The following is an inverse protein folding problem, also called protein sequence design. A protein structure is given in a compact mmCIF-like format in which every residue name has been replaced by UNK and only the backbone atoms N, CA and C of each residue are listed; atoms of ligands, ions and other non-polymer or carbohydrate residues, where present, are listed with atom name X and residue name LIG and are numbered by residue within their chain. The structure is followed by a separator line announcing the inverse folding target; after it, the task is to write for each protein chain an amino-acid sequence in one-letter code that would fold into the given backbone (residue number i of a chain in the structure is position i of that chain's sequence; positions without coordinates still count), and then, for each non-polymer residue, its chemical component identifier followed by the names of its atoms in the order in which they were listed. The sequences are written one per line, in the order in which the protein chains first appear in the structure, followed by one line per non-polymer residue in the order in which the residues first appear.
data_IF_723768526943
#
_entry.id   IF_723768526943
#
_cell.length_a   1.000
_cell.length_b   1.000
_cell.length_c   1.000
_cell.angle_alpha   90.00
_cell.angle_beta   90.00
_cell.angle_gamma   90.00
#
_symmetry.space_group_name_H-M   'P 1'
#
loop_
_entity.id
_entity.type
_entity.pdbx_description
1 polymer ?
#
# COMPACT_ATOMS: atom_id res chain seq x y z
N UNK A 1 -53.96 23.75 85.74
CA UNK A 1 -53.95 24.89 85.21
C UNK A 1 -53.29 24.63 83.85
N UNK A 2 -53.76 25.51 82.83
CA UNK A 2 -53.46 25.81 81.40
C UNK A 2 -52.93 24.69 80.68
N UNK A 3 -53.64 24.38 78.87
CA UNK A 3 -53.82 25.14 78.09
C UNK A 3 -52.57 25.61 77.38
N UNK A 4 -52.99 24.60 76.19
CA UNK A 4 -52.35 24.95 74.16
C UNK A 4 -50.95 26.10 74.27
N UNK A 5 -50.34 26.36 72.93
CA UNK A 5 -50.62 26.20 71.24
C UNK A 5 -49.33 26.27 71.06
N UNK A 6 -49.19 25.14 70.04
CA UNK A 6 -49.45 25.45 68.22
C UNK A 6 -48.10 26.47 67.94
N UNK A 7 -47.91 26.69 66.63
CA UNK A 7 -47.30 27.52 65.44
C UNK A 7 -45.92 28.28 65.37
N UNK A 8 -45.38 28.18 64.34
CA UNK A 8 -45.09 27.76 62.92
C UNK A 8 -44.01 28.71 62.18
N UNK A 9 -43.80 28.29 60.66
CA UNK A 9 -42.54 28.97 59.94
C UNK A 9 -41.43 28.87 59.83
N UNK A 10 -39.95 28.61 59.15
CA UNK A 10 -40.40 29.19 57.73
C UNK A 10 -39.05 28.36 57.13
N UNK A 11 -39.12 27.72 55.99
CA UNK A 11 -37.71 27.38 55.21
C UNK A 11 -37.38 26.25 53.82
N UNK A 12 -38.29 26.92 52.50
CA UNK A 12 -37.88 26.00 51.85
C UNK A 12 -36.49 26.19 50.93
N UNK A 13 -35.78 25.20 50.03
CA UNK A 13 -35.42 25.25 48.93
C UNK A 13 -34.97 23.68 48.21
N UNK A 14 -36.45 23.95 47.45
CA UNK A 14 -35.96 23.02 46.26
C UNK A 14 -35.19 23.15 45.14
N UNK A 15 -33.61 22.91 45.10
CA UNK A 15 -33.08 23.15 43.92
C UNK A 15 -33.33 21.60 43.08
N UNK A 16 -34.32 22.07 42.20
CA UNK A 16 -34.75 21.24 41.03
C UNK A 16 -33.78 21.55 39.57
N UNK A 17 -32.62 20.78 39.59
CA UNK A 17 -31.61 20.77 38.81
C UNK A 17 -32.25 20.07 38.08
N UNK A 18 -32.33 20.55 36.98
CA UNK A 18 -33.20 20.31 35.57
C UNK A 18 -32.13 20.09 34.86
N UNK A 19 -30.83 18.48 34.81
CA UNK A 19 -29.88 18.60 34.45
C UNK A 19 -30.17 18.04 33.24
N UNK A 20 -29.80 19.05 32.22
CA UNK A 20 -29.82 18.94 30.72
C UNK A 20 -28.89 17.53 30.06
N UNK A 21 -29.67 16.63 30.15
CA UNK A 21 -29.34 15.47 29.31
C UNK A 21 -28.43 15.52 27.60
N UNK A 22 -28.12 16.36 27.65
CA UNK A 22 -27.46 16.16 26.40
C UNK A 22 -27.20 15.00 25.88
N UNK A 23 -27.66 14.71 24.65
CA UNK A 23 -27.61 13.25 23.87
C UNK A 23 -26.11 12.88 24.24
N UNK A 24 -25.72 12.46 24.86
CA UNK A 24 -24.69 11.48 24.40
C UNK A 24 -24.17 10.93 23.04
N UNK A 25 -23.82 11.70 22.01
CA UNK A 25 -23.41 10.88 20.60
C UNK A 25 -22.30 10.02 20.45
N UNK A 26 -23.01 8.82 21.29
CA UNK A 26 -21.92 7.65 21.51
C UNK A 26 -21.77 7.14 19.64
N UNK A 27 -20.34 7.63 18.94
CA UNK A 27 -20.50 7.38 17.60
C UNK A 27 -20.80 5.76 17.17
N UNK A 28 -21.63 5.55 16.97
CA UNK A 28 -22.17 3.83 16.82
C UNK A 28 -21.43 3.05 15.62
N UNK A 29 -20.66 3.03 16.16
CA UNK A 29 -19.77 1.61 15.03
C UNK A 29 -20.73 0.76 14.52
N UNK A 30 -20.89 0.54 13.29
CA UNK A 30 -21.78 -0.04 12.47
C UNK A 30 -20.63 -1.44 12.39
N UNK A 31 -21.54 -2.92 12.34
CA UNK A 31 -20.54 -4.09 12.47
C UNK A 31 -21.18 -4.40 11.10
N UNK A 32 -19.73 -4.88 9.75
CA UNK A 32 -20.45 -6.16 8.87
C UNK A 32 -19.64 -7.24 9.18
N UNK A 33 -21.00 -7.86 9.14
CA UNK A 33 -20.52 -9.42 8.87
C UNK A 33 -21.18 -10.57 7.66
N UNK A 34 -21.21 -9.78 6.82
CA UNK A 34 -22.13 -10.31 5.53
C UNK A 34 -22.32 -9.33 4.01
N UNK A 35 -23.13 -9.30 2.93
CA UNK A 35 -23.39 -9.02 2.35
C UNK A 35 -24.20 -7.25 2.15
N UNK A 36 -24.05 -6.36 1.28
CA UNK A 36 -24.57 -5.21 1.54
C UNK A 36 -24.59 -4.23 0.15
N UNK A 37 -25.33 -3.68 -0.02
CA UNK A 37 -25.24 -2.86 -1.31
C UNK A 37 -26.16 -1.72 -1.39
N UNK A 38 -25.55 -0.20 -1.77
CA UNK A 38 -26.76 0.43 -2.15
C UNK A 38 -26.43 1.71 -0.43
N UNK A 39 -26.02 1.12 0.32
CA UNK A 39 -26.00 1.77 1.82
C UNK A 39 -25.38 2.92 2.55
N UNK A 40 -25.15 3.83 2.87
CA UNK A 40 -24.97 4.63 3.86
C UNK A 40 -24.80 4.35 5.44
N UNK A 41 -23.50 4.32 5.68
CA UNK A 41 -23.24 4.53 7.02
C UNK A 41 -22.85 5.59 7.88
N UNK A 42 -23.51 6.12 8.44
CA UNK A 42 -23.08 7.26 9.09
C UNK A 42 -21.74 7.09 9.83
N UNK A 43 -21.19 6.58 10.12
CA UNK A 43 -20.41 6.23 11.43
C UNK A 43 -19.25 5.76 10.46
N UNK A 44 -18.15 5.17 12.02
CA UNK A 44 -17.68 3.85 11.93
C UNK A 44 -17.58 2.56 11.39
N UNK A 45 -17.41 1.84 10.16
CA UNK A 45 -17.82 0.17 10.30
C UNK A 45 -16.16 -0.42 10.85
N UNK A 46 -16.95 -1.73 11.32
CA UNK A 46 -16.03 -2.54 11.63
C UNK A 46 -16.33 -4.10 11.00
N UNK A 47 -15.36 -4.94 10.17
CA UNK A 47 -15.26 -6.02 9.87
C UNK A 47 -15.00 -6.80 11.00
N UNK A 48 -15.44 -7.87 11.65
CA UNK A 48 -14.67 -8.18 13.02
C UNK A 48 -14.08 -9.29 12.74
N UNK A 49 -13.31 -10.26 13.93
CA UNK A 49 -12.01 -10.64 13.58
C UNK A 49 -13.01 -12.52 13.24
N UNK A 50 -12.03 -12.91 11.95
CA UNK A 50 -12.81 -14.07 11.04
C UNK A 50 -14.06 -14.07 10.38
N UNK A 51 -14.47 -12.72 10.34
CA UNK A 51 -16.02 -12.25 9.88
C UNK A 51 -15.49 -12.15 8.22
N UNK A 52 -16.62 -12.19 7.09
CA UNK A 52 -15.86 -11.91 6.07
C UNK A 52 -17.43 -10.30 5.52
N UNK A 53 -16.65 -9.28 4.79
CA UNK A 53 -17.96 -8.40 4.80
C UNK A 53 -17.46 -8.11 2.88
N UNK A 54 -18.69 -8.15 2.18
CA UNK A 54 -18.87 -7.67 0.92
C UNK A 54 -19.40 -6.88 0.76
N UNK A 55 -19.17 -5.31 0.32
CA UNK A 55 -20.01 -4.03 0.00
C UNK A 55 -20.05 -4.06 -1.25
N UNK A 56 -21.55 -3.38 -2.02
CA UNK A 56 -21.84 -2.78 -3.58
C UNK A 56 -22.20 -1.36 -2.87
N UNK A 57 -21.76 -0.65 -4.34
CA UNK A 57 -22.35 1.23 -4.15
C UNK A 57 -22.33 1.60 -2.59
N UNK A 58 -21.02 1.44 -2.02
CA UNK A 58 -21.81 1.43 -0.38
C UNK A 58 -20.62 2.73 0.13
N UNK A 59 -21.11 3.80 0.66
CA UNK A 59 -20.53 4.83 1.47
C UNK A 59 -20.58 4.89 3.04
N UNK A 60 -19.57 5.37 3.71
CA UNK A 60 -19.02 5.14 4.96
C UNK A 60 -18.64 6.49 5.79
N UNK A 61 -19.43 7.44 6.43
CA UNK A 61 -19.24 8.64 6.70
C UNK A 61 -18.23 8.68 8.62
N UNK A 62 -17.28 7.53 7.98
CA UNK A 62 -15.91 7.32 9.11
C UNK A 62 -14.90 6.21 8.77
N UNK A 63 -14.31 6.01 9.83
CA UNK A 63 -13.28 4.79 9.36
C UNK A 63 -13.66 3.30 8.88
N UNK A 64 -12.83 2.86 8.40
CA UNK A 64 -12.98 1.37 8.31
C UNK A 64 -11.85 0.58 8.79
N UNK A 65 -12.18 -0.13 9.92
CA UNK A 65 -11.52 -1.48 10.68
C UNK A 65 -11.53 -2.84 9.88
N UNK A 66 -11.11 -3.58 9.50
CA UNK A 66 -10.64 -4.69 9.09
C UNK A 66 -10.24 -5.21 10.10
N UNK A 67 -10.44 -6.01 11.09
CA UNK A 67 -10.02 -6.77 12.03
C UNK A 67 -9.05 -7.98 11.83
N UNK A 68 -7.93 -9.04 12.69
CA UNK A 68 -7.25 -9.83 12.70
C UNK A 68 -8.19 -10.32 11.87
N UNK A 69 -7.24 -11.36 10.60
CA UNK A 69 -8.10 -12.16 10.24
C UNK A 69 -9.29 -12.09 9.56
N UNK A 70 -10.24 -10.90 9.30
CA UNK A 70 -11.41 -10.59 8.62
C UNK A 70 -10.87 -10.11 7.05
N UNK A 71 -12.18 -10.21 6.33
CA UNK A 71 -11.75 -10.05 5.12
C UNK A 71 -12.98 -8.81 4.94
N UNK A 72 -12.49 -7.39 3.99
CA UNK A 72 -13.55 -6.92 3.21
C UNK A 72 -13.38 -6.96 1.64
N UNK A 73 -13.76 -7.16 1.24
CA UNK A 73 -14.01 -7.41 -0.49
C UNK A 73 -15.23 -6.02 -1.00
N UNK A 74 -14.96 -5.04 -1.54
CA UNK A 74 -16.14 -4.27 -2.08
C UNK A 74 -15.60 -3.73 -3.23
N UNK A 75 -16.67 -3.40 -4.21
CA UNK A 75 -17.09 -2.26 -5.13
C UNK A 75 -17.60 -1.20 -5.35
N UNK A 76 -17.42 -0.07 -5.71
CA UNK A 76 -17.79 1.03 -5.73
C UNK A 76 -17.60 1.56 -3.99
N UNK A 77 -17.20 1.36 -3.53
CA UNK A 77 -16.83 1.62 -1.92
C UNK A 77 -16.51 3.21 -1.48
N UNK A 78 -16.97 4.01 -0.89
CA UNK A 78 -16.70 5.32 -0.87
C UNK A 78 -16.24 5.39 0.94
N UNK A 79 -15.00 5.49 1.07
CA UNK A 79 -15.12 5.85 2.72
C UNK A 79 -14.26 7.47 2.78
N UNK A 80 -15.23 7.88 3.99
CA UNK A 80 -15.08 9.42 4.13
C UNK A 80 -14.03 9.64 5.38
N UNK A 81 -12.65 8.45 5.27
CA UNK A 81 -12.20 8.12 6.38
C UNK A 81 -11.03 7.90 6.40
N UNK A 82 -10.18 6.92 6.93
CA UNK A 82 -8.86 6.00 6.98
C UNK A 82 -9.55 4.24 6.75
N UNK A 83 -9.02 3.51 5.95
CA UNK A 83 -9.02 2.35 5.62
C UNK A 83 -8.10 1.16 6.71
N UNK A 84 -8.31 0.85 7.76
CA UNK A 84 -7.00 0.20 8.59
C UNK A 84 -7.42 -1.58 8.43
N UNK A 85 -6.35 -1.86 8.16
CA UNK A 85 -6.47 -3.54 8.16
C UNK A 85 -5.43 -4.16 9.56
N UNK A 86 -6.06 -4.86 10.18
CA UNK A 86 -4.98 -5.80 11.23
C UNK A 86 -4.87 -6.95 10.60
N UNK A 87 -3.35 -7.69 11.65
CA UNK A 87 -3.12 -8.53 11.25
C UNK A 87 -3.97 -9.97 10.96
N UNK A 88 -3.50 -11.00 9.07
CA UNK A 88 -3.98 -11.39 8.72
C UNK A 88 -5.68 -11.20 8.09
N UNK A 89 -5.57 -9.70 7.91
CA UNK A 89 -7.23 -9.19 7.62
C UNK A 89 -6.44 -9.21 6.42
N UNK A 90 -7.78 -9.54 5.12
CA UNK A 90 -8.03 -8.79 3.77
C UNK A 90 -8.53 -7.89 3.51
N UNK A 91 -8.10 -7.23 2.39
CA UNK A 91 -8.53 -5.61 2.02
C UNK A 91 -8.15 -5.99 0.38
N UNK A 92 -10.10 -5.83 -0.38
CA UNK A 92 -10.04 -5.91 -1.59
C UNK A 92 -10.95 -4.87 -2.14
N UNK A 93 -10.40 -3.71 -2.70
CA UNK A 93 -10.94 -2.40 -3.40
C UNK A 93 -11.08 -2.21 -4.60
N UNK A 94 -12.34 -2.45 -5.34
CA UNK A 94 -12.64 -2.07 -6.70
C UNK A 94 -13.14 -0.77 -7.17
N UNK A 95 -13.28 -0.55 -8.34
CA UNK A 95 -13.67 1.20 -8.56
C UNK A 95 -14.16 2.13 -6.91
N UNK A 96 -13.04 2.05 -6.02
CA UNK A 96 -13.02 2.71 -4.62
C UNK A 96 -12.45 3.88 -4.51
N UNK A 97 -12.74 4.28 -2.97
CA UNK A 97 -12.32 5.57 -2.80
C UNK A 97 -12.26 5.74 -1.43
N UNK A 98 -10.86 6.34 -1.04
CA UNK A 98 -10.96 6.69 0.58
C UNK A 98 -9.81 7.59 0.88
N UNK A 99 -10.55 8.65 1.26
CA UNK A 99 -10.34 10.21 1.38
C UNK A 99 -9.64 10.00 2.53
N UNK A 100 -9.45 9.28 3.05
CA UNK A 100 -7.95 9.06 4.45
C UNK A 100 -6.87 8.49 3.27
N UNK A 101 -6.18 7.57 4.62
CA UNK A 101 -5.32 6.71 4.31
C UNK A 101 -5.68 4.80 4.41
N UNK A 102 -4.64 4.44 3.72
CA UNK A 102 -5.07 3.09 4.08
C UNK A 102 -3.56 2.18 4.69
N UNK A 103 -4.06 2.02 5.70
CA UNK A 103 -3.05 1.28 6.72
C UNK A 103 -3.09 -0.32 7.02
N UNK A 104 -2.18 -0.65 6.88
CA UNK A 104 -1.67 -1.85 6.72
C UNK A 104 -0.84 -2.41 7.88
N UNK A 105 -1.06 -3.20 8.54
CA UNK A 105 -0.86 -3.96 10.22
C UNK A 105 -0.69 -5.53 10.27
N UNK A 106 0.04 -5.64 9.13
CA UNK A 106 0.32 -7.38 9.10
C UNK A 106 -0.60 -7.96 8.94
N UNK A 107 -1.59 -7.30 7.80
CA UNK A 107 -2.34 -7.77 6.51
C UNK A 107 -2.48 -9.32 6.25
N UNK A 108 -2.85 -10.12 5.80
CA UNK A 108 -2.51 -10.98 4.55
C UNK A 108 -2.57 -10.13 3.39
N UNK A 109 -3.41 -8.92 2.93
CA UNK A 109 -3.17 -8.67 1.99
C UNK A 109 -3.49 -7.74 1.40
N UNK A 110 -3.25 -6.16 0.85
CA UNK A 110 -3.93 -4.93 0.40
C UNK A 110 -4.24 -5.29 -1.13
N UNK A 111 -4.92 -5.60 -1.57
CA UNK A 111 -5.39 -5.24 -3.38
C UNK A 111 -6.56 -3.97 -3.50
N UNK A 112 -5.91 -3.28 -4.51
CA UNK A 112 -6.02 -1.82 -4.65
C UNK A 112 -6.30 -1.42 -6.57
N UNK A 113 -7.92 -1.78 -6.69
CA UNK A 113 -8.13 -1.90 -8.09
C UNK A 113 -8.86 -0.39 -8.98
N UNK A 114 -8.63 0.13 -9.34
CA UNK A 114 -9.46 1.57 -9.62
C UNK A 114 -9.60 2.23 -8.75
N UNK A 115 -8.75 2.50 -7.68
CA UNK A 115 -8.79 2.92 -6.51
C UNK A 115 -8.26 4.10 -5.78
N UNK A 116 -8.79 5.12 -5.95
CA UNK A 116 -7.99 6.09 -5.26
C UNK A 116 -8.09 6.12 -3.65
N UNK A 117 -6.92 6.70 -3.32
CA UNK A 117 -6.67 6.70 -1.53
C UNK A 117 -6.03 7.66 -1.45
N UNK A 118 -5.61 8.77 -0.18
CA UNK A 118 -5.14 9.53 0.21
C UNK A 118 -2.91 9.20 0.40
N UNK A 119 -3.01 7.73 1.22
CA UNK A 119 -1.75 7.20 1.02
C UNK A 119 -1.51 6.30 1.74
N UNK A 120 -0.94 5.23 1.39
CA UNK A 120 -0.62 3.77 2.06
C UNK A 120 0.27 4.20 3.24
N UNK A 121 0.47 3.27 4.32
CA UNK A 121 1.29 3.15 4.87
C UNK A 121 1.39 1.59 5.77
N UNK A 122 2.31 0.50 5.42
CA UNK A 122 2.87 -0.63 6.06
C UNK A 122 3.63 -0.69 6.95
N UNK A 123 3.08 -1.60 8.14
CA UNK A 123 4.15 -2.39 8.84
C UNK A 123 4.05 -4.03 8.83
N UNK A 124 4.43 -4.69 7.87
CA UNK A 124 3.85 -5.76 7.58
C UNK A 124 5.30 -6.78 8.46
N UNK A 125 6.21 -6.28 8.99
CA UNK A 125 7.89 -6.84 10.05
C UNK A 125 7.11 -8.48 10.42
N UNK A 126 5.65 -8.23 10.96
CA UNK A 126 5.06 -9.06 11.20
C UNK A 126 4.06 -10.30 10.81
N UNK A 127 4.04 -9.92 9.11
CA UNK A 127 3.82 -10.84 8.53
C UNK A 127 4.47 -10.78 6.91
N UNK A 128 5.49 -11.45 7.02
CA UNK A 128 6.33 -11.46 5.69
C UNK A 128 5.60 -11.32 4.63
N UNK A 129 4.43 -12.36 4.56
CA UNK A 129 3.71 -12.92 3.50
C UNK A 129 2.94 -11.95 2.87
N UNK A 130 2.70 -10.57 3.70
CA UNK A 130 1.53 -9.42 3.78
C UNK A 130 2.09 -8.90 2.37
N UNK A 131 1.06 -8.37 1.25
CA UNK A 131 1.05 -7.71 0.06
C UNK A 131 0.46 -6.17 0.10
N UNK A 132 1.11 -5.18 -0.50
CA UNK A 132 0.09 -4.21 -1.16
C UNK A 132 0.21 -4.42 -2.93
N UNK A 133 -0.73 -4.83 -3.54
CA UNK A 133 -0.62 -4.54 -5.42
C UNK A 133 -1.87 -3.69 -5.53
N UNK A 134 -1.57 -2.91 -6.65
CA UNK A 134 -2.34 -2.14 -6.85
C UNK A 134 -2.07 -1.98 -8.63
N UNK A 135 -3.78 -1.81 -9.24
CA UNK A 135 -3.74 -1.51 -10.74
C UNK A 135 -4.53 0.13 -10.75
N UNK A 136 -4.38 0.38 -11.76
CA UNK A 136 -4.78 1.48 -12.34
C UNK A 136 -5.31 2.97 -10.78
N UNK A 137 -4.16 2.66 -9.94
CA UNK A 137 -4.89 3.18 -8.58
C UNK A 137 -3.90 4.55 -8.76
N UNK A 138 -4.91 5.56 -7.46
CA UNK A 138 -4.28 6.93 -7.55
C UNK A 138 -4.07 6.99 -5.61
N UNK A 139 -2.78 7.82 -5.33
CA UNK A 139 -2.49 8.12 -4.43
C UNK A 139 -2.08 9.56 -4.23
N UNK A 140 -2.87 10.43 -3.55
CA UNK A 140 -2.75 11.68 -3.67
C UNK A 140 -1.66 11.95 -3.06
N UNK A 141 -1.09 10.70 -1.52
CA UNK A 141 0.24 11.54 -1.01
C UNK A 141 1.17 10.36 -1.26
N UNK A 142 1.75 8.99 -0.51
CA UNK A 142 3.14 8.62 -0.46
C UNK A 142 2.46 7.35 -0.39
N UNK A 143 3.25 6.27 -1.04
CA UNK A 143 3.49 4.69 -0.33
C UNK A 143 4.57 4.61 0.35
N UNK A 144 4.44 4.13 1.60
CA UNK A 144 5.23 4.03 2.09
C UNK A 144 4.93 2.61 2.93
N UNK A 145 5.77 1.66 2.88
CA UNK A 145 5.99 0.27 3.47
C UNK A 145 7.28 -0.13 3.89
N UNK A 146 6.88 -0.84 5.12
CA UNK A 146 8.33 -1.95 5.72
C UNK A 146 7.40 -3.34 5.80
N UNK A 147 7.97 -4.45 5.46
CA UNK A 147 8.03 -5.56 4.88
C UNK A 147 7.09 -5.75 4.37
N UNK A 148 6.82 -6.96 3.76
CA UNK A 148 5.72 -7.82 2.79
C UNK A 148 6.57 -7.60 1.38
N UNK A 149 5.68 -7.63 0.58
CA UNK A 149 5.39 -7.39 -0.90
C UNK A 149 4.98 -6.26 -1.40
N UNK A 150 5.91 -5.68 -2.31
CA UNK A 150 4.65 -4.07 -3.29
C UNK A 150 4.79 -4.56 -4.67
N UNK A 151 3.97 -3.93 -5.24
CA UNK A 151 3.56 -4.11 -6.64
C UNK A 151 2.60 -2.95 -6.87
N UNK A 152 3.52 -2.03 -7.66
CA UNK A 152 2.69 -0.80 -8.17
C UNK A 152 2.57 -0.94 -9.83
N UNK A 153 1.44 -1.41 -10.39
CA UNK A 153 1.19 -1.44 -11.77
C UNK A 153 0.07 -0.44 -12.01
N UNK A 154 0.59 0.38 -13.20
CA UNK A 154 -0.08 1.45 -14.00
C UNK A 154 -0.64 2.32 -12.64
N UNK A 155 -0.22 2.68 -12.02
CA UNK A 155 -0.10 3.38 -10.51
C UNK A 155 0.01 4.93 -10.69
N UNK A 156 -0.38 5.57 -10.06
CA UNK A 156 -0.14 7.18 -9.61
C UNK A 156 -0.07 7.40 -8.49
N UNK A 157 1.64 8.27 -7.97
CA UNK A 157 1.84 8.41 -6.74
C UNK A 157 2.59 9.72 -6.71
N UNK A 158 1.58 10.30 -6.28
CA UNK A 158 1.71 12.07 -5.89
C UNK A 158 2.93 12.62 -5.50
N UNK A 159 3.17 11.56 -4.63
CA UNK A 159 4.76 12.16 -3.99
C UNK A 159 5.60 10.65 -3.98
N UNK A 160 6.25 10.43 -2.57
CA UNK A 160 7.42 9.58 -2.52
C UNK A 160 7.09 8.11 -2.91
N UNK A 161 7.43 6.84 -3.01
CA UNK A 161 7.47 5.47 -2.49
C UNK A 161 8.88 5.65 -1.89
N UNK A 162 8.67 4.55 -0.64
CA UNK A 162 9.71 4.36 0.34
C UNK A 162 9.22 3.23 0.96
N UNK A 163 10.52 2.17 0.31
CA UNK A 163 10.05 0.17 0.97
C UNK A 163 11.06 0.33 1.57
N UNK A 164 11.29 -0.53 2.41
CA UNK A 164 12.17 -1.29 3.71
C UNK A 164 11.88 -2.68 3.99
N UNK A 165 13.21 -3.32 3.97
CA UNK A 165 13.07 -4.79 4.37
C UNK A 165 11.89 -5.90 3.98
N UNK A 166 11.34 -5.42 2.32
CA UNK A 166 10.25 -6.40 1.71
C UNK A 166 10.88 -7.55 0.96
N UNK A 167 9.70 -8.12 1.03
CA UNK A 167 10.65 -9.25 0.12
C UNK A 167 11.13 -9.06 -1.54
N UNK A 168 9.98 -8.14 -2.31
CA UNK A 168 10.12 -7.83 -3.00
C UNK A 168 9.44 -5.68 -3.33
N UNK A 169 10.36 -5.49 -4.50
CA UNK A 169 9.33 -3.88 -4.31
C UNK A 169 9.55 -4.03 -6.07
N UNK A 170 8.06 -3.79 -7.30
CA UNK A 170 8.05 -3.81 -8.58
C UNK A 170 7.44 -2.56 -8.65
N UNK A 171 7.51 -1.95 -9.72
CA UNK A 171 7.24 -0.55 -10.03
C UNK A 171 6.81 -0.82 -11.97
N UNK A 172 5.63 -0.76 -12.33
CA UNK A 172 5.89 -1.19 -13.55
C UNK A 172 4.12 -0.07 -13.93
N UNK A 173 4.87 0.72 -15.36
CA UNK A 173 4.25 1.35 -15.94
C UNK A 173 3.77 2.78 -14.98
N UNK A 174 4.30 2.79 -13.92
CA UNK A 174 3.53 3.42 -12.46
C UNK A 174 4.42 5.18 -12.47
N UNK A 175 3.92 5.95 -12.23
CA UNK A 175 3.93 7.75 -11.93
C UNK A 175 4.70 7.58 -10.73
N UNK A 176 5.35 7.93 -10.01
CA UNK A 176 6.09 8.79 -9.20
C UNK A 176 6.59 9.84 -8.99
N UNK A 177 5.39 10.94 -8.60
CA UNK A 177 6.09 12.85 -8.30
C UNK A 177 6.90 13.07 -7.73
N UNK A 178 7.37 11.86 -6.38
CA UNK A 178 8.24 12.35 -5.76
C UNK A 178 9.41 11.45 -6.01
N UNK A 179 10.35 11.27 -4.73
CA UNK A 179 11.31 9.95 -4.55
C UNK A 179 10.93 9.13 -5.00
N UNK A 180 11.97 8.04 -5.44
CA UNK A 180 11.52 6.50 -5.07
C UNK A 180 12.84 5.90 -4.11
N UNK A 181 12.67 5.32 -3.35
CA UNK A 181 13.45 4.84 -2.48
C UNK A 181 13.01 3.31 -2.17
N UNK A 182 13.47 2.32 -2.16
CA UNK A 182 13.84 0.85 -2.20
C UNK A 182 15.04 0.47 -1.72
N UNK A 183 14.67 -0.45 -0.39
CA UNK A 183 15.82 -0.57 0.68
C UNK A 183 15.59 -1.95 1.19
N UNK A 184 16.79 -3.01 0.92
CA UNK A 184 16.69 -3.99 1.90
C UNK A 184 15.92 -5.09 1.56
N UNK A 185 15.38 -4.71 0.09
CA UNK A 185 14.48 -6.13 -0.32
C UNK A 185 14.99 -7.53 -0.31
N UNK A 186 14.37 -8.27 -0.27
CA UNK A 186 15.09 -9.81 -0.32
C UNK A 186 15.26 -10.48 -1.46
N UNK A 187 14.20 -10.40 -2.56
CA UNK A 187 14.27 -11.15 -3.74
C UNK A 187 14.93 -9.71 -4.75
N UNK A 188 14.80 -8.80 -4.88
CA UNK A 188 15.34 -7.58 -5.20
C UNK A 188 14.19 -6.50 -5.58
N UNK A 189 14.71 -5.75 -6.32
CA UNK A 189 13.79 -4.60 -7.07
C UNK A 189 13.47 -4.17 -8.79
N UNK A 190 12.25 -4.04 -8.82
CA UNK A 190 12.32 -4.01 -10.29
C UNK A 190 11.36 -3.06 -11.01
N UNK A 191 11.80 -1.65 -11.75
CA UNK A 191 10.99 -0.96 -11.92
C UNK A 191 10.81 -1.04 -14.03
N UNK A 192 9.69 -0.90 -14.13
CA UNK A 192 10.07 -0.89 -15.54
C UNK A 192 8.39 -0.15 -15.95
N UNK A 193 8.84 0.80 -17.34
CA UNK A 193 8.37 1.52 -18.34
C UNK A 193 7.55 2.92 -17.43
N UNK A 194 8.49 3.55 -16.16
CA UNK A 194 8.02 4.29 -15.62
C UNK A 194 8.80 5.34 -15.02
N UNK A 195 7.70 6.62 -14.46
CA UNK A 195 8.22 7.99 -14.63
C UNK A 195 9.03 8.01 -12.71
N UNK A 196 9.68 8.58 -12.33
CA UNK A 196 9.77 9.04 -11.14
C UNK A 196 10.59 10.35 -11.46
N UNK A 197 9.55 11.51 -10.79
CA UNK A 197 10.83 12.80 -10.89
C UNK A 197 11.63 13.12 -10.54
N UNK A 198 11.25 12.69 -8.85
CA UNK A 198 12.27 13.09 -8.10
C UNK A 198 13.80 12.27 -8.27
N UNK A 199 14.91 12.19 -7.09
CA UNK A 199 15.78 11.07 -6.94
C UNK A 199 15.70 9.61 -6.80
N UNK A 200 16.04 8.82 -7.60
CA UNK A 200 15.79 7.20 -6.82
C UNK A 200 17.03 6.84 -6.37
N UNK A 201 16.99 5.64 -5.44
CA UNK A 201 17.78 5.04 -4.49
C UNK A 201 18.00 3.67 -3.84
N UNK A 202 18.19 3.02 -4.81
CA UNK A 202 18.25 1.55 -4.09
C UNK A 202 19.15 0.95 -3.96
N UNK A 203 19.33 0.48 -2.19
CA UNK A 203 20.12 0.19 -1.35
C UNK A 203 20.14 -0.95 -0.49
N UNK A 204 20.75 -1.76 -0.86
CA UNK A 204 21.28 -2.99 0.55
C UNK A 204 20.32 -4.19 -0.45
N UNK A 205 19.61 -4.17 -1.48
CA UNK A 205 18.95 -5.08 -2.12
C UNK A 205 19.64 -6.55 -2.25
N UNK A 206 18.64 -7.78 -2.02
CA UNK A 206 19.18 -8.95 -2.47
C UNK A 206 18.70 -9.30 -4.30
N UNK A 207 19.69 -10.31 -4.38
CA UNK A 207 19.33 -11.08 -5.90
C UNK A 207 19.50 -9.96 -7.25
N UNK A 208 19.20 -8.57 -6.98
CA UNK A 208 19.27 -7.76 -8.04
C UNK A 208 18.34 -6.32 -7.90
N UNK A 209 18.73 -5.64 -8.32
CA UNK A 209 17.65 -4.32 -8.81
C UNK A 209 17.96 -3.98 -10.55
N UNK A 210 16.80 -4.14 -11.19
CA UNK A 210 16.53 -3.82 -12.77
C UNK A 210 16.06 -2.60 -13.11
N UNK A 211 16.18 -1.73 -13.54
CA UNK A 211 15.84 -0.59 -13.90
C UNK A 211 15.97 -0.59 -15.44
N UNK A 212 14.02 -0.40 -16.60
CA UNK A 212 14.00 -0.52 -17.60
C UNK A 212 13.91 -1.62 -18.13
N UNK A 213 14.56 -1.68 -19.53
CA UNK A 213 13.85 -2.42 -20.82
C UNK A 213 14.39 -3.99 -20.14
N UNK A 214 14.10 -5.15 -20.15
CA UNK A 214 14.55 -6.45 -19.84
C UNK A 214 15.22 -6.84 -18.93
N UNK A 215 15.73 -7.91 -18.63
CA UNK A 215 16.44 -8.30 -17.49
C UNK A 215 16.82 -9.81 -16.80
N UNK A 216 17.64 -9.74 -15.99
CA UNK A 216 17.43 -11.06 -15.07
C UNK A 216 16.11 -11.15 -13.80
N UNK A 217 16.01 -10.08 -13.41
CA UNK A 217 14.40 -10.18 -12.73
C UNK A 217 13.46 -9.89 -12.83
N UNK A 218 13.51 -10.51 -14.62
CA UNK A 218 11.89 -10.04 -15.63
C UNK A 218 12.23 -9.49 -16.57
N UNK A 219 11.06 -10.03 -17.45
CA UNK A 219 10.88 -9.08 -18.87
C UNK A 219 9.87 -7.94 -18.52
N UNK A 220 10.63 -6.98 -19.37
CA UNK A 220 10.18 -5.32 -19.18
C UNK A 220 9.94 -4.96 -20.62
N UNK A 221 8.66 -5.17 -21.48
CA UNK A 221 8.16 -4.60 -22.68
C UNK A 221 7.61 -3.73 -22.29
N UNK A 222 7.22 -2.71 -21.34
CA UNK A 222 6.38 -1.57 -21.20
C UNK A 222 7.46 -0.06 -21.84
N UNK A 223 8.51 -0.22 -22.40
CA UNK A 223 9.56 1.04 -22.51
C UNK A 223 10.33 1.48 -21.73
N UNK A 224 10.98 2.63 -22.42
CA UNK A 224 12.11 3.26 -21.87
C UNK A 224 11.54 3.93 -20.24
N UNK A 225 12.31 4.11 -19.15
CA UNK A 225 11.74 4.66 -17.96
C UNK A 225 12.36 6.17 -17.84
N UNK A 226 12.03 6.16 -16.80
CA UNK A 226 12.31 7.97 -17.17
C UNK A 226 12.89 8.44 -15.47
N UNK A 227 13.62 9.26 -15.53
CA UNK A 227 14.04 9.53 -14.26
C UNK A 227 14.45 11.19 -13.88
N UNK A 228 13.89 11.72 -13.27
CA UNK A 228 13.94 13.41 -12.78
C UNK A 228 15.14 13.74 -12.34
N UNK A 229 15.10 12.99 -11.48
CA UNK A 229 16.49 13.08 -10.77
C UNK A 229 18.05 12.11 -10.95
N UNK A 230 18.54 12.04 -9.76
CA UNK A 230 19.56 11.31 -10.10
C UNK A 230 19.39 9.53 -9.47
N UNK A 231 19.78 8.47 -10.39
CA UNK A 231 19.52 7.27 -10.12
C UNK A 231 20.71 6.76 -9.20
N UNK A 232 20.54 5.85 -7.96
CA UNK A 232 21.61 5.59 -7.15
C UNK A 232 21.35 4.16 -6.70
N UNK A 233 22.51 3.03 -6.91
CA UNK A 233 22.01 1.84 -6.63
C UNK A 233 23.61 1.48 -6.00
N UNK A 234 23.15 0.91 -4.57
CA UNK A 234 24.65 0.63 -3.45
C UNK A 234 24.23 -0.41 -2.65
N UNK A 235 25.23 -0.99 -2.64
CA UNK A 235 25.33 -2.30 -1.52
C UNK A 235 24.36 -3.59 -2.51
N UNK A 236 24.03 -3.81 -3.54
CA UNK A 236 22.91 -4.61 -4.19
C UNK A 236 23.77 -5.96 -3.93
N UNK A 237 23.50 -7.07 -3.65
CA UNK A 237 24.37 -8.69 -3.99
C UNK A 237 23.07 -8.81 -4.67
N UNK A 238 24.05 -9.58 -6.05
CA UNK A 238 23.34 -10.69 -7.12
C UNK A 238 23.79 -9.64 -8.32
N UNK A 239 22.89 -9.12 -9.58
CA UNK A 239 23.28 -8.48 -10.17
C UNK A 239 22.11 -7.08 -10.35
N UNK A 240 23.15 -6.06 -10.77
CA UNK A 240 22.53 -4.70 -11.02
C UNK A 240 21.72 -4.21 -12.66
N UNK A 241 21.21 -4.15 -12.73
CA UNK A 241 21.08 -4.36 -14.54
C UNK A 241 20.08 -2.49 -14.34
N UNK A 242 20.72 -2.21 -15.40
CA UNK A 242 19.91 -0.51 -15.96
C UNK A 242 20.08 0.05 -17.50
N UNK A 243 19.29 -0.73 -18.18
CA UNK A 243 19.15 -0.62 -19.44
C UNK A 243 18.14 0.21 -19.97
N UNK A 244 17.71 0.86 -20.93
CA UNK A 244 16.58 2.05 -21.60
C UNK A 244 16.01 2.88 -20.70
N UNK A 245 16.83 3.65 -19.73
CA UNK A 245 16.21 4.79 -18.95
C UNK A 245 16.62 6.31 -19.49
N UNK A 246 15.67 7.16 -19.41
CA UNK A 246 16.40 8.59 -19.37
C UNK A 246 16.51 8.80 -18.31
N UNK A 247 17.39 9.19 -18.07
CA UNK A 247 18.17 9.75 -16.48
C UNK A 247 18.50 11.20 -16.65
N UNK A 248 17.77 12.16 -15.84
CA UNK A 248 17.80 13.52 -16.11
C UNK A 248 19.16 13.99 -14.99
N UNK A 249 19.50 13.43 -14.11
CA UNK A 249 20.15 13.43 -12.99
C UNK A 249 21.65 12.70 -13.44
N UNK A 250 22.73 11.96 -12.49
CA UNK A 250 23.44 11.36 -12.32
C UNK A 250 23.17 10.06 -12.60
N UNK A 251 23.97 8.80 -13.08
CA UNK A 251 23.70 6.93 -12.51
C UNK A 251 25.25 7.06 -11.63
N UNK A 252 24.54 6.86 -10.54
CA UNK A 252 26.12 5.92 -9.45
C UNK A 252 25.85 5.04 -8.86
N UNK A 253 26.57 3.79 -8.96
CA UNK A 253 27.16 2.68 -8.29
C UNK A 253 27.97 2.05 -7.47
N UNK A 254 27.96 1.61 -6.56
CA UNK A 254 28.98 1.66 -4.85
C UNK A 254 29.08 0.16 -4.47
N UNK A 255 29.69 -0.69 -4.32
CA UNK A 255 29.44 -1.72 -3.70
C UNK A 255 28.73 -2.64 -3.70
N UNK A 256 28.05 -2.89 -5.12
CA UNK A 256 27.29 -3.99 -5.23
C UNK A 256 28.00 -5.54 -6.19
N UNK A 257 27.20 -6.26 -6.33
CA UNK A 257 28.21 -7.43 -6.50
C UNK A 257 28.58 -7.40 -8.03
N UNK A 258 27.76 -6.96 -8.82
CA UNK A 258 27.95 -6.83 -10.32
C UNK A 258 26.65 -5.84 -10.65
N UNK A 259 27.35 -4.93 -11.63
CA UNK A 259 26.53 -3.67 -12.90
C UNK A 259 26.88 -4.13 -14.33
N UNK A 260 25.43 -3.72 -15.10
CA UNK A 260 25.48 -3.95 -15.96
C UNK A 260 24.67 -2.67 -16.27
N UNK A 261 25.09 -1.39 -17.72
CA UNK A 261 23.93 -0.63 -17.90
C UNK A 261 24.26 -0.68 -19.63
N UNK A 262 23.34 -0.81 -20.15
CA UNK A 262 23.15 -0.51 -21.77
C UNK A 262 21.67 0.68 -22.10
N UNK A 263 22.46 1.42 -23.01
CA UNK A 263 21.14 2.27 -24.13
C UNK A 263 20.67 3.37 -23.27
N UNK A 264 21.32 3.51 -22.05
CA UNK A 264 20.71 4.69 -21.42
C UNK A 264 21.10 5.85 -21.76
N UNK A 265 20.22 6.80 -21.71
CA UNK A 265 20.49 8.39 -21.69
C UNK A 265 20.75 9.35 -20.43
N UNK A 266 21.87 9.25 -19.98
CA UNK A 266 22.05 10.20 -18.94
C UNK A 266 22.72 11.69 -19.12
N UNK A 267 22.09 11.97 -18.71
CA UNK A 267 22.49 13.95 -18.79
C UNK A 267 23.49 14.35 -17.89
N UNK A 268 23.37 14.18 -16.68
CA UNK A 268 24.37 14.23 -15.40
C UNK A 268 25.72 13.29 -16.28
N UNK A 269 26.37 13.26 -14.59
CA UNK A 269 27.82 12.15 -14.73
C UNK A 269 27.23 10.60 -14.65
N UNK A 270 28.15 9.77 -15.38
CA UNK A 270 28.16 8.41 -14.86
C UNK A 270 29.58 8.09 -13.66
N UNK A 271 29.03 7.74 -12.80
CA UNK A 271 29.34 7.37 -11.45
C UNK A 271 30.09 5.81 -10.86
N UNK A 272 30.99 5.84 -10.16
CA UNK A 272 31.48 4.53 -9.74
C UNK A 272 31.12 3.36 -10.48
N UNK A 273 31.08 2.24 -10.21
CA UNK A 273 31.36 0.80 -10.78
C UNK A 273 30.27 0.57 -11.96
N UNK A 274 29.48 2.04 -12.78
CA UNK A 274 28.85 1.96 -13.72
C UNK A 274 29.97 3.14 -14.82
N UNK A 275 30.46 3.47 -14.24
CA UNK A 275 31.86 4.26 -15.28
C UNK A 275 32.90 3.44 -15.26
N UNK A 276 33.25 2.18 -14.32
CA UNK A 276 34.27 1.88 -14.31
C UNK A 276 34.11 0.52 -15.45
N UNK A 277 32.75 0.28 -15.24
CA UNK A 277 31.77 -0.83 -16.26
C UNK A 277 31.69 -0.43 -17.56
N UNK A 278 31.16 1.07 -17.79
CA UNK A 278 31.32 1.64 -19.46
C UNK A 278 32.98 1.54 -19.84
N UNK A 279 33.95 2.03 -19.15
CA UNK A 279 35.22 1.56 -20.03
C UNK A 279 36.19 -0.08 -20.18
N UNK A 280 35.25 -0.54 -19.38
CA UNK A 280 35.48 -2.05 -19.99
C UNK A 280 34.40 -3.05 -21.03
N UNK A 281 33.36 -2.23 -21.04
CA UNK A 281 32.48 -2.96 -22.30
C UNK A 281 33.31 -2.65 -23.55
N UNK A 282 33.85 -1.31 -23.56
CA UNK A 282 34.88 -0.98 -24.75
C UNK A 282 35.69 -1.60 -24.90
N UNK A 283 36.22 -2.67 -24.24
CA UNK A 283 37.53 -3.73 -24.42
C UNK A 283 36.70 -5.29 -24.59
N UNK A 284 36.10 -5.73 -24.17
CA UNK A 284 35.04 -7.01 -24.28
C UNK A 284 33.54 -6.72 -24.93
N UNK A 285 33.10 -7.80 -25.66
CA UNK A 285 31.62 -7.82 -25.82
C UNK A 285 31.44 -9.05 -25.81
N UNK A 286 30.43 -9.78 -24.96
CA UNK A 286 29.91 -11.31 -25.28
C UNK A 286 29.11 -11.06 -23.66
N UNK A 287 27.47 -11.83 -24.09
CA UNK A 287 26.64 -11.28 -23.09
C UNK A 287 26.66 -12.86 -22.07
N UNK A 288 25.74 -12.57 -20.92
CA UNK A 288 25.36 -13.35 -19.64
C UNK A 288 23.71 -13.69 -19.79
N UNK A 289 23.64 -15.00 -19.11
CA UNK A 289 21.83 -15.40 -19.44
C UNK A 289 21.06 -14.58 -18.01
N UNK A 290 19.80 -14.22 -18.37
CA UNK A 290 18.75 -13.81 -17.51
C UNK A 290 18.61 -14.90 -15.82
N UNK A 291 17.92 -14.73 -14.96
CA UNK A 291 17.17 -15.35 -14.37
C UNK A 291 15.67 -15.83 -14.39
N UNK A 292 15.05 -16.72 -13.73
CA UNK A 292 13.43 -16.35 -13.78
C UNK A 292 12.91 -15.97 -12.46
N UNK A 293 12.44 -14.95 -12.24
CA UNK A 293 11.65 -14.22 -11.36
C UNK A 293 10.20 -14.30 -11.49
N UNK A 294 9.41 -14.57 -12.57
CA UNK A 294 8.16 -15.08 -12.79
C UNK A 294 7.11 -15.34 -12.03
N UNK A 295 7.55 -16.64 -11.41
CA UNK A 295 6.81 -17.66 -11.15
C UNK A 295 6.70 -17.84 -9.76
N UNK A 296 7.37 -16.62 -8.99
CA UNK A 296 6.46 -16.37 -7.68
C UNK A 296 5.47 -15.31 -7.76
N UNK A 297 5.12 -14.38 -8.59
CA UNK A 297 4.07 -13.54 -8.82
C UNK A 297 3.16 -14.67 -9.37
N UNK A 298 3.13 -15.11 -10.18
CA UNK A 298 1.58 -16.29 -11.07
C UNK A 298 1.35 -16.89 -8.91
N UNK A 299 2.02 -17.73 -8.87
CA UNK A 299 1.68 -18.09 -7.29
C UNK A 299 0.80 -17.16 -5.95
N UNK A 300 1.45 -15.84 -6.32
CA UNK A 300 0.33 -15.32 -5.66
C UNK A 300 -0.67 -14.68 -6.06
N UNK A 301 -0.61 -14.22 -7.28
CA UNK A 301 -1.96 -14.07 -7.81
C UNK A 301 -3.31 -14.98 -7.34
N UNK A 302 -2.52 -16.57 -7.69
CA UNK A 302 -3.38 -17.74 -7.34
C UNK A 302 -3.55 -17.47 -5.94
N UNK A 303 -2.81 -17.24 -5.09
CA UNK A 303 -3.32 -16.94 -3.40
C UNK A 303 -4.14 -16.02 -2.83
N UNK A 304 -3.72 -14.75 -3.87
CA UNK A 304 -4.92 -13.80 -3.61
C UNK A 304 -6.12 -14.07 -4.17
N UNK A 305 -6.77 -14.61 -5.70
CA UNK A 305 -7.50 -15.15 -6.13
C UNK A 305 -8.09 -16.01 -5.16
N UNK A 306 -7.61 -16.88 -4.70
CA UNK A 306 -7.98 -18.28 -3.39
C UNK A 306 -8.76 -17.23 -2.03
N UNK A 307 -8.31 -16.17 -1.54
CA UNK A 307 -8.10 -15.21 -0.65
C UNK A 307 -9.56 -14.67 -0.88
N UNK A 308 -9.69 -14.08 -2.07
CA UNK A 308 -10.64 -13.02 -2.54
C UNK A 308 -12.38 -13.78 -2.85
N UNK A 309 -11.94 -15.26 -3.37
CA UNK A 309 -12.87 -16.30 -3.42
C UNK A 309 -13.61 -16.88 -2.43
N UNK A 310 -12.74 -16.96 -1.14
CA UNK A 310 -13.31 -17.34 0.34
C UNK A 310 -13.90 -16.36 1.05
N UNK A 311 -13.29 -15.00 0.79
CA UNK A 311 -14.08 -13.82 1.31
C UNK A 311 -15.15 -13.54 1.04
N UNK A 312 -15.44 -13.50 -0.10
CA UNK A 312 -17.06 -13.70 -1.25
C UNK A 312 -17.95 -14.73 -0.45
N UNK A 313 -17.62 -15.87 -0.76
CA UNK A 313 -18.28 -16.69 -0.40
C UNK A 313 -18.58 -16.96 1.20
N UNK A 314 -18.31 -16.47 2.23
CA UNK A 314 -17.52 -16.01 3.43
C UNK A 314 -19.14 -15.40 4.34
N UNK A 315 -19.01 -14.03 2.76
CA UNK A 315 -20.31 -12.97 3.05
C UNK A 315 -21.40 -13.22 2.45
N UNK A 316 -21.36 -14.11 1.21
CA UNK A 316 -22.65 -15.04 0.89
C UNK A 316 -23.40 -15.71 1.73
N UNK A 317 -22.39 -16.64 2.34
CA UNK A 317 -22.99 -17.30 3.62
C UNK A 317 -23.70 -17.04 4.65
N UNK A 318 -23.13 -15.55 4.95
CA UNK A 318 -23.39 -15.26 6.31
C UNK A 318 -24.95 -14.33 5.75
N UNK A 319 -25.15 -13.61 4.66
CA UNK A 319 -26.32 -13.44 3.85
C UNK A 319 -26.51 -11.92 4.87
N UNK A 320 -27.46 -11.06 4.11
CA UNK A 320 -27.12 -9.72 4.35
C UNK A 320 -26.78 -9.24 5.26
N UNK A 321 -25.93 -8.09 5.52
CA UNK A 321 -25.54 -7.60 7.16
C UNK A 321 -26.76 -6.68 7.32
N UNK A 322 -26.12 -5.93 8.09
CA UNK A 322 -27.34 -4.97 8.87
C UNK A 322 -26.36 -3.61 9.01
N UNK A 323 -26.94 -3.11 8.07
CA UNK A 323 -25.92 -2.15 8.48
C UNK A 323 -26.65 -0.52 8.73
#
# INVERSE_FOLDING_TARGET
MRKRMTTVLIGGLALAGLGAIAPAQAALTTSCDGEAGGVTVPGDLVVRAGDACSLEDTVINGNVRVAAGADLVADGLTVNGNVVVQSEGYLDLLNSTVTGNVVNRGAYGVYLDYTTANAYTANANVNPDSFLWTYEADFSGRVLATGGSVLLETTYVNRAVETSDTQYTDILDTVVGGALTVTGTDYGAFVCGSEVDGHATFASNGEGVQLGAGGALGDCELGTSVWGGNVTVAGTTGHVQVTDNIIRGNLDGTGNDSVAQSDNRIRGELGGQFAEQAQMRMRMQLEAPAAESGAEREVLEQLRSERLSKAEAGAEKAGPANL
#
